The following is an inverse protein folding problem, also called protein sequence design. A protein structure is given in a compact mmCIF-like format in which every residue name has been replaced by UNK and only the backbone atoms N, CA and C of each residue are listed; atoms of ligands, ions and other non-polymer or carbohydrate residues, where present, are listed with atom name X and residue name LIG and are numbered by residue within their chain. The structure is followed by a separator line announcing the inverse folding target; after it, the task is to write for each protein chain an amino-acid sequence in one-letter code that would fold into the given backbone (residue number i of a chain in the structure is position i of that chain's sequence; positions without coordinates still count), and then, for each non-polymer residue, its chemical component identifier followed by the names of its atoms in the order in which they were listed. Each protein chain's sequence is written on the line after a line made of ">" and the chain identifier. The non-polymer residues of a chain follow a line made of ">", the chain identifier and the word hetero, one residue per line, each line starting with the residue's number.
data_IF_138326399196
#
_entry.id   IF_138326399196
#
_cell.length_a   1.000
_cell.length_b   1.000
_cell.length_c   1.000
_cell.angle_alpha   90.00
_cell.angle_beta   90.00
_cell.angle_gamma   90.00
#
_symmetry.space_group_name_H-M   'P 1'
#
loop_
_entity.id
_entity.type
_entity.pdbx_description
1 polymer ?
#
# COMPACT_ATOMS: atom_id res chain seq x y z
N UNK A 1 6.03 -12.04 30.00
CA UNK A 1 7.00 -11.98 28.73
C UNK A 1 6.53 -11.02 27.46
N UNK A 2 7.67 -9.90 28.04
CA UNK A 2 7.20 -8.32 27.15
C UNK A 2 8.03 -8.35 26.23
N UNK A 3 6.89 -8.49 24.87
CA UNK A 3 7.29 -8.48 23.87
C UNK A 3 7.50 -6.96 23.12
N UNK A 4 8.03 -6.27 23.94
CA UNK A 4 7.91 -4.29 23.82
C UNK A 4 9.12 -4.45 23.23
N UNK A 5 9.82 -4.82 22.04
CA UNK A 5 11.33 -4.37 21.21
C UNK A 5 11.04 -5.86 20.02
N UNK A 6 10.20 -6.28 19.70
CA UNK A 6 10.84 -7.37 19.00
C UNK A 6 10.37 -7.23 17.85
N UNK A 7 11.42 -6.25 16.62
CA UNK A 7 11.57 -6.12 15.53
C UNK A 7 10.18 -4.96 14.67
N UNK A 8 10.52 -3.91 14.94
CA UNK A 8 10.65 -2.79 13.80
C UNK A 8 10.39 -3.19 12.79
N UNK A 9 9.00 -3.02 12.44
CA UNK A 9 8.34 -3.33 11.06
C UNK A 9 9.21 -2.86 10.13
N UNK A 10 10.27 -3.62 9.28
CA UNK A 10 10.99 -3.16 7.98
C UNK A 10 11.31 -1.62 7.99
N UNK A 11 12.08 -1.14 9.04
CA UNK A 11 12.29 0.38 8.86
C UNK A 11 12.15 1.37 7.64
N UNK A 12 10.83 1.14 7.68
CA UNK A 12 10.23 2.32 7.02
C UNK A 12 9.91 3.79 7.49
N UNK A 13 9.38 4.11 6.06
CA UNK A 13 8.82 5.87 6.87
C UNK A 13 7.91 5.82 7.71
N UNK A 14 7.40 5.81 8.36
CA UNK A 14 5.83 5.86 8.81
C UNK A 14 4.79 6.86 7.69
N UNK A 15 3.73 6.08 7.97
CA UNK A 15 2.83 7.20 7.30
C UNK A 15 1.51 7.45 8.17
N UNK A 16 1.05 8.78 8.25
CA UNK A 16 -0.13 8.86 9.09
C UNK A 16 -1.01 8.73 8.04
N UNK A 17 -2.25 7.25 8.76
CA UNK A 17 -3.43 7.00 7.90
C UNK A 17 -4.72 7.67 7.93
N UNK A 18 -4.92 8.47 9.48
CA UNK A 18 -6.20 8.59 9.70
C UNK A 18 -6.70 7.71 10.11
N UNK A 19 -6.50 6.47 9.99
CA UNK A 19 -7.14 5.15 10.34
C UNK A 19 -6.52 4.57 11.85
N UNK A 20 -7.30 4.44 12.66
CA UNK A 20 -6.90 4.63 13.90
C UNK A 20 -6.34 2.24 14.40
N UNK A 21 -6.98 1.64 12.88
CA UNK A 21 -6.62 0.55 12.98
C UNK A 21 -6.34 0.32 12.12
N UNK A 22 -4.96 0.96 11.37
CA UNK A 22 -4.46 0.81 10.56
C UNK A 22 -2.51 1.12 11.24
N UNK A 23 -2.14 0.70 10.89
CA UNK A 23 -0.63 1.11 10.64
C UNK A 23 -0.11 0.46 9.48
N UNK A 24 0.80 2.07 9.07
CA UNK A 24 1.21 1.88 7.53
C UNK A 24 2.39 2.37 7.75
N UNK A 25 3.55 1.60 6.95
CA UNK A 25 4.72 2.67 6.84
C UNK A 25 5.38 1.86 5.11
N UNK A 26 6.14 3.24 4.81
CA UNK A 26 6.88 2.55 3.09
C UNK A 26 8.29 2.57 3.76
N UNK A 27 8.68 1.06 2.97
CA UNK A 27 10.27 0.41 3.27
C UNK A 27 10.82 0.44 1.27
N UNK A 28 11.78 -0.01 1.91
CA UNK A 28 12.47 -0.13 0.62
C UNK A 28 12.71 0.94 -0.15
N UNK A 29 13.20 1.86 0.19
CA UNK A 29 13.54 3.19 -0.52
C UNK A 29 11.85 3.82 -1.81
N UNK A 30 10.78 3.60 -1.20
CA UNK A 30 9.51 3.15 -1.91
C UNK A 30 8.85 1.92 -2.46
N UNK A 31 9.49 1.07 -2.78
CA UNK A 31 9.41 0.12 -3.02
C UNK A 31 8.32 -1.09 -2.99
N UNK A 32 7.95 -0.41 -1.61
CA UNK A 32 6.53 -1.41 -0.87
C UNK A 32 5.92 -0.69 0.14
N UNK A 33 5.20 -0.53 0.44
CA UNK A 33 3.79 -0.45 1.89
C UNK A 33 3.87 -1.66 2.30
N UNK A 34 4.10 -1.56 3.46
CA UNK A 34 3.68 -1.98 4.99
C UNK A 34 2.38 -1.60 5.41
N UNK A 35 0.94 -3.08 5.72
CA UNK A 35 0.07 -2.61 6.07
C UNK A 35 0.22 -3.42 7.52
N UNK A 36 -0.05 -3.13 8.37
CA UNK A 36 -0.66 -4.14 9.67
C UNK A 36 -1.90 -3.54 10.40
N UNK A 37 -2.61 -4.37 10.18
CA UNK A 37 -4.03 -4.08 10.52
C UNK A 37 -4.31 -4.62 12.61
N UNK A 38 -4.97 -3.74 12.63
CA UNK A 38 -5.11 -4.06 14.68
C UNK A 38 -5.73 -5.67 15.05
N UNK A 39 -4.69 -6.33 15.60
CA UNK A 39 -4.45 -7.99 15.69
C UNK A 39 -3.86 -8.58 14.48
N UNK A 40 -3.65 -8.06 13.62
CA UNK A 40 -3.21 -9.18 12.62
C UNK A 40 -1.23 -8.67 12.04
N UNK A 41 -1.19 -10.18 11.64
CA UNK A 41 0.44 -10.01 11.44
C UNK A 41 1.30 -8.80 9.54
N UNK A 42 1.70 -7.98 10.13
CA UNK A 42 2.09 -6.96 8.90
C UNK A 42 1.99 -7.68 7.66
N UNK A 43 1.59 -6.91 6.68
CA UNK A 43 1.85 -7.91 5.36
C UNK A 43 3.06 -6.33 4.34
N UNK A 44 3.62 -6.77 3.48
CA UNK A 44 4.33 -5.57 2.60
C UNK A 44 3.52 -5.93 1.47
N UNK A 45 3.14 -5.23 0.07
CA UNK A 45 2.04 -4.64 -1.02
C UNK A 45 3.24 -4.19 -1.41
N UNK A 46 3.83 -4.60 -2.51
CA UNK A 46 4.60 -4.02 -3.25
C UNK A 46 3.97 -2.54 -4.26
N UNK A 47 4.83 -1.76 -4.31
CA UNK A 47 4.46 -0.50 -5.22
C UNK A 47 4.38 -0.74 -6.65
N UNK A 48 4.41 -1.46 -6.86
CA UNK A 48 4.04 -1.85 -8.34
C UNK A 48 2.84 -2.63 -8.56
N UNK A 49 2.25 -3.56 -7.58
CA UNK A 49 1.31 -4.06 -7.15
C UNK A 49 0.07 -3.42 -6.70
N UNK A 50 0.38 -2.40 -5.98
CA UNK A 50 -0.37 -0.60 -5.76
C UNK A 50 -0.56 -0.56 -7.00
N UNK A 51 0.14 -0.02 -8.06
CA UNK A 51 -0.25 0.70 -9.17
C UNK A 51 -0.95 -0.10 -10.14
N UNK A 52 -0.18 -0.95 -10.35
CA UNK A 52 -1.30 -1.97 -11.60
C UNK A 52 -3.06 -1.85 -10.78
N UNK A 53 -3.31 -1.85 -9.18
CA UNK A 53 -4.56 -1.84 -8.78
C UNK A 53 -5.46 -0.17 -8.40
N UNK A 54 -4.42 0.64 -8.85
CA UNK A 54 -4.72 1.91 -8.62
C UNK A 54 -6.41 2.26 -9.17
N UNK A 55 -7.27 2.76 -8.44
CA UNK A 55 -8.28 3.15 -8.22
C UNK A 55 -8.71 4.68 -8.54
N UNK A 56 -8.08 5.28 -9.22
CA UNK A 56 -8.26 6.58 -9.86
C UNK A 56 -9.39 6.75 -10.76
N UNK A 57 -10.06 7.81 -11.41
CA UNK A 57 -11.32 7.82 -12.25
C UNK A 57 -10.50 7.70 -13.04
N UNK A 58 -8.90 8.07 -13.52
CA UNK A 58 -8.30 7.83 -14.75
C UNK A 58 -8.12 6.70 -15.20
N UNK A 59 -7.47 5.47 -14.41
CA UNK A 59 -7.18 4.37 -14.42
C UNK A 59 -8.81 3.62 -14.33
N UNK A 60 -9.89 4.18 -13.78
CA UNK A 60 -10.37 3.05 -13.58
C UNK A 60 -11.77 3.33 -15.00
N UNK A 61 -11.39 4.04 -15.67
CA UNK A 61 -11.87 4.60 -16.97
C UNK A 61 -11.27 3.75 -18.32
N UNK A 62 -10.08 2.97 -17.53
CA UNK A 62 -9.23 2.41 -18.61
C UNK A 62 -8.97 0.91 -17.91
N UNK A 63 -10.22 -0.13 -17.61
CA UNK A 63 -9.94 -0.37 -17.08
C UNK A 63 -10.08 -2.08 -18.42
N UNK A 64 -9.21 -3.02 -18.49
CA UNK A 64 -9.08 -3.49 -19.61
C UNK A 64 -7.67 -3.31 -20.24
N UNK A 65 -6.84 -2.07 -20.08
CA UNK A 65 -5.45 -1.68 -20.83
C UNK A 65 -4.67 -1.73 -19.97
N UNK A 66 -4.53 -3.42 -19.56
CA UNK A 66 -3.57 -3.80 -18.54
C UNK A 66 -2.05 -3.81 -19.09
N UNK A 67 -1.61 -2.45 -19.29
CA UNK A 67 -0.69 -1.75 -19.78
C UNK A 67 0.34 -2.20 -18.14
N UNK A 68 0.98 -3.36 -18.45
CA UNK A 68 2.15 -3.15 -17.45
C UNK A 68 2.81 -2.08 -17.18
N UNK A 69 2.58 -1.58 -15.95
CA UNK A 69 3.97 -0.37 -16.18
C UNK A 69 5.23 -0.68 -16.06
N UNK A 70 5.89 -0.43 -16.75
CA UNK A 70 6.98 -1.56 -17.62
C UNK A 70 8.83 -1.14 -16.48
N UNK A 71 8.29 0.15 -15.83
CA UNK A 71 9.49 0.43 -14.87
C UNK A 71 8.82 0.43 -13.34
N UNK A 72 9.80 0.06 -12.76
CA UNK A 72 9.76 -0.43 -11.24
C UNK A 72 9.41 0.93 -10.83
N UNK A 73 7.89 1.27 -10.31
CA UNK A 73 7.53 2.14 -9.75
C UNK A 73 7.60 2.22 -8.13
N UNK A 74 8.14 3.05 -7.56
CA UNK A 74 7.93 3.97 -6.09
C UNK A 74 6.83 4.36 -5.47
N UNK A 75 6.69 4.56 -4.20
CA UNK A 75 5.94 5.52 -3.57
C UNK A 75 6.92 6.58 -3.40
N UNK A 76 6.56 8.23 -3.16
CA UNK A 76 7.27 9.21 -2.98
C UNK A 76 6.52 9.72 -2.11
N UNK A 77 4.88 10.14 -2.17
CA UNK A 77 4.13 10.09 -1.16
C UNK A 77 3.62 9.43 -0.84
N UNK A 78 2.49 9.51 0.43
CA UNK A 78 1.45 9.05 0.92
C UNK A 78 0.74 9.99 1.95
N UNK A 79 -0.91 10.26 1.70
CA UNK A 79 -1.40 10.98 2.29
C UNK A 79 -3.11 10.49 2.89
N UNK A 80 -3.34 10.63 4.03
CA UNK A 80 -4.67 10.06 4.18
C UNK A 80 -5.65 11.05 3.16
N UNK A 81 -6.98 10.12 2.82
CA UNK A 81 -7.63 10.60 2.15
C UNK A 81 -9.59 10.82 3.01
N UNK A 82 -9.22 11.40 4.00
CA UNK A 82 -10.27 11.73 4.76
C UNK A 82 -10.02 10.44 5.51
N UNK A 83 -11.91 9.73 5.71
CA UNK A 83 -11.94 8.93 6.50
C UNK A 83 -11.58 7.44 5.64
N UNK A 84 -11.92 7.74 4.36
CA UNK A 84 -11.96 6.27 3.24
C UNK A 84 -11.07 5.39 2.46
N UNK A 85 -9.84 6.15 3.26
CA UNK A 85 -8.34 5.35 1.95
C UNK A 85 -7.16 6.82 2.42
N UNK A 86 -6.34 5.76 1.38
CA UNK A 86 -5.27 6.52 1.19
C UNK A 86 -5.17 7.08 0.00
N UNK A 87 -4.30 8.07 -0.04
CA UNK A 87 -4.23 8.77 -1.72
C UNK A 87 -2.22 8.39 -1.66
N UNK A 88 -1.92 8.26 -2.94
CA UNK A 88 -0.71 7.66 -3.00
C UNK A 88 0.16 8.41 -4.42
N UNK A 89 1.32 8.93 -4.32
CA UNK A 89 2.23 9.38 -5.47
C UNK A 89 2.88 8.53 -5.21
N UNK A 90 3.31 8.36 -7.09
CA UNK A 90 4.21 7.34 -7.81
C UNK A 90 5.50 8.12 -7.74
N UNK A 91 6.17 7.45 -8.37
CA UNK A 91 7.55 7.94 -9.00
C UNK A 91 7.92 7.89 -10.80
N UNK A 92 6.69 7.47 -11.09
CA UNK A 92 5.98 7.23 -12.66
C UNK A 92 5.14 8.48 -12.97
N UNK A 93 5.44 9.64 -12.17
CA UNK A 93 4.55 10.70 -11.84
C UNK A 93 2.88 11.03 -11.74
N UNK A 94 2.44 9.71 -11.44
CA UNK A 94 1.19 9.43 -10.93
C UNK A 94 0.93 9.76 -9.80
N UNK A 95 -0.07 11.04 -9.54
CA UNK A 95 -0.12 11.63 -8.35
C UNK A 95 -1.58 11.28 -7.72
N UNK A 96 -2.61 11.20 -8.20
CA UNK A 96 -3.65 11.12 -7.89
C UNK A 96 -4.35 9.66 -7.86
N UNK A 97 -3.07 8.47 -7.62
CA UNK A 97 -3.96 7.09 -7.31
C UNK A 97 -4.71 7.33 -5.63
N UNK A 98 -5.68 6.76 -5.75
CA UNK A 98 -6.24 6.09 -4.61
C UNK A 98 -6.53 4.61 -4.05
N UNK A 99 -6.86 4.47 -2.78
CA UNK A 99 -7.11 3.06 -2.01
C UNK A 99 -7.89 3.56 -1.15
N UNK A 100 -9.30 2.87 -1.31
CA UNK A 100 -10.37 2.33 0.23
C UNK A 100 -9.44 2.00 0.64
N UNK A 101 -9.78 2.02 2.40
CA UNK A 101 -10.05 0.30 2.64
C UNK A 101 -9.93 -0.62 2.91
N UNK A 102 -11.05 -1.12 2.03
CA UNK A 102 -11.71 -2.68 1.57
C UNK A 102 -11.04 -2.83 0.59
N UNK A 103 -10.26 -1.91 -0.10
CA UNK A 103 -9.32 -2.42 -1.39
C UNK A 103 -7.96 -2.47 -0.93
N UNK A 104 -7.42 -1.79 -0.30
CA UNK A 104 -6.19 -2.37 0.48
C UNK A 104 -5.79 -3.27 1.01
N UNK A 105 -7.18 -3.53 1.96
CA UNK A 105 -7.54 -5.38 2.60
C UNK A 105 -7.49 -6.05 1.69
N UNK A 106 -8.09 -5.91 0.77
CA UNK A 106 -8.02 -7.28 -0.36
C UNK A 106 -6.88 -7.19 -1.22
N UNK A 107 -5.80 -6.44 -1.00
CA UNK A 107 -4.76 -6.15 -1.92
C UNK A 107 -3.92 -7.32 -0.62
N UNK A 108 -3.86 -6.74 0.39
CA UNK A 108 -3.38 -7.73 1.64
C UNK A 108 -3.15 -9.05 1.80
N UNK A 109 -4.35 -9.45 1.07
CA UNK A 109 -5.10 -11.12 1.71
C UNK A 109 -4.81 -11.74 0.33
N UNK A 110 -4.57 -10.86 -0.96
CA UNK A 110 -3.88 -11.49 -1.75
C UNK A 110 -2.54 -12.26 -2.00
N UNK A 111 -2.23 -10.89 -0.92
CA UNK A 111 -0.27 -11.24 -1.02
C UNK A 111 -0.07 -12.44 0.06
N UNK A 112 -0.80 -12.43 1.78
CA UNK A 112 -0.53 -13.50 2.20
C UNK A 112 -1.18 -15.08 1.47
N UNK A 113 -2.05 -15.07 0.28
CA UNK A 113 -2.64 -16.27 -0.26
C UNK A 113 -1.61 -16.58 -1.03
N UNK A 114 -0.25 -15.62 -1.73
CA UNK A 114 0.11 -16.03 -2.71
C UNK A 114 1.66 -16.63 -1.98
N UNK A 115 1.61 -16.56 -0.50
CA UNK A 115 3.10 -16.71 0.65
C UNK A 115 3.12 -18.47 0.47
N UNK A 116 1.13 -18.78 1.17
CA UNK A 116 0.94 -20.08 1.27
C UNK A 116 0.84 -21.06 0.60
N UNK A 117 1.36 -21.48 -0.55
CA UNK A 117 1.86 -22.32 -1.42
C UNK A 117 3.01 -22.50 -1.72
#
# INVERSE_FOLDING_TARGET
>A
MSVLHFERLLTGKPVHTGNPYLEASVINLGAALVLRWLGESAVQVPAQRLRDHCQCDSCRGRKGDLARHANPTTITHIRPLGLTGLRIRFSDGHDAATYGWTALRALSEQIISTEGT
#
